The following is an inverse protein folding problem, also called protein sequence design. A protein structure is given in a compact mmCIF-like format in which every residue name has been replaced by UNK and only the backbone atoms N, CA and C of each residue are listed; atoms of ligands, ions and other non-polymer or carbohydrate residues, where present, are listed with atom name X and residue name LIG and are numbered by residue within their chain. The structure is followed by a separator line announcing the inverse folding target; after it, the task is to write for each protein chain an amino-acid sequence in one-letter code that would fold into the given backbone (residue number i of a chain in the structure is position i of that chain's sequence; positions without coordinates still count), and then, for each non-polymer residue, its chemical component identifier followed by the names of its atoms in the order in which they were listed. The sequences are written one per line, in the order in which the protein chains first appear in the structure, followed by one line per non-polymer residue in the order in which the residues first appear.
data_IF_205961712170
#
_entry.id   IF_205961712170
#
_cell.length_a   1.000
_cell.length_b   1.000
_cell.length_c   1.000
_cell.angle_alpha   90.00
_cell.angle_beta   90.00
_cell.angle_gamma   90.00
#
_symmetry.space_group_name_H-M   'P 1'
#
loop_
_entity.id
_entity.type
_entity.pdbx_description
1 polymer ?
#
# COMPACT_ATOMS: atom_id res chain seq x y z
N UNK A 1 30.88 11.55 -13.35
CA UNK A 1 30.45 11.43 -12.39
C UNK A 1 29.17 11.65 -12.01
N UNK A 2 28.15 10.61 -12.31
CA UNK A 2 27.13 10.40 -12.06
C UNK A 2 26.35 11.23 -11.21
N UNK A 3 25.50 12.06 -11.20
CA UNK A 3 24.95 12.53 -9.55
C UNK A 3 24.16 11.67 -9.49
N UNK A 4 24.53 11.07 -7.94
CA UNK A 4 23.96 10.33 -6.93
C UNK A 4 22.23 10.86 -7.12
N UNK A 5 21.44 10.32 -8.13
CA UNK A 5 19.70 11.31 -7.88
C UNK A 5 19.59 10.56 -6.62
N UNK A 6 19.13 11.14 -6.01
CA UNK A 6 18.20 11.08 -4.46
C UNK A 6 16.91 10.25 -4.58
N UNK A 7 17.07 8.80 -4.91
CA UNK A 7 16.04 7.38 -4.47
C UNK A 7 15.59 8.01 -3.40
N UNK A 8 14.35 9.00 -3.74
CA UNK A 8 13.64 9.18 -3.04
C UNK A 8 11.98 8.86 -3.65
N UNK A 9 10.67 9.51 -2.40
CA UNK A 9 9.24 8.40 -2.82
C UNK A 9 9.16 9.12 -4.10
N UNK A 10 9.36 10.47 -4.60
CA UNK A 10 9.09 11.39 -5.94
C UNK A 10 9.43 10.55 -7.56
N UNK A 11 11.19 10.18 -6.83
CA UNK A 11 11.69 9.40 -7.66
C UNK A 11 10.78 8.33 -7.93
N UNK A 12 10.39 7.33 -7.32
CA UNK A 12 9.29 6.42 -7.40
C UNK A 12 8.24 6.62 -8.00
N UNK A 13 7.12 7.91 -7.61
CA UNK A 13 6.58 7.93 -8.20
C UNK A 13 6.70 8.29 -9.95
N UNK A 14 7.63 9.19 -10.53
CA UNK A 14 8.15 9.17 -11.79
C UNK A 14 8.42 7.90 -12.13
N UNK A 15 9.10 6.71 -11.78
CA UNK A 15 9.13 5.69 -11.97
C UNK A 15 8.14 4.75 -11.89
N UNK A 16 6.90 4.86 -11.77
CA UNK A 16 5.66 4.50 -11.78
C UNK A 16 4.94 4.91 -13.14
N UNK A 17 5.05 6.35 -12.78
CA UNK A 17 4.59 6.81 -14.00
C UNK A 17 4.69 6.49 -16.16
N UNK A 18 6.58 6.52 -15.76
CA UNK A 18 7.19 6.32 -16.70
C UNK A 18 7.50 4.64 -17.28
N UNK A 19 7.22 3.60 -16.26
CA UNK A 19 6.73 2.32 -16.53
C UNK A 19 5.19 2.19 -17.23
N UNK A 20 4.17 3.19 -16.99
CA UNK A 20 2.64 3.15 -17.08
C UNK A 20 2.09 2.73 -16.11
N UNK A 21 2.71 2.64 -15.09
CA UNK A 21 2.10 1.99 -13.71
C UNK A 21 1.05 3.50 -13.39
N UNK A 22 0.82 3.98 -13.84
CA UNK A 22 0.05 5.03 -13.35
C UNK A 22 -0.28 5.82 -15.27
N UNK A 23 -2.11 5.50 -14.88
CA UNK A 23 -2.75 6.40 -16.45
C UNK A 23 -3.84 6.68 -15.75
N UNK A 24 -4.26 7.74 -16.84
CA UNK A 24 -5.20 8.80 -16.80
C UNK A 24 -6.03 8.82 -17.76
N UNK A 25 -7.62 9.02 -17.64
CA UNK A 25 -8.60 8.14 -18.35
C UNK A 25 -9.66 7.83 -17.61
N UNK A 26 -10.85 7.40 -18.12
CA UNK A 26 -11.74 6.68 -18.23
C UNK A 26 -12.15 5.37 -17.70
N UNK A 27 -11.91 4.71 -16.57
CA UNK A 27 -11.28 3.48 -16.01
C UNK A 27 -12.66 2.78 -15.17
N UNK A 28 -12.99 1.77 -15.76
CA UNK A 28 -13.71 1.39 -14.73
C UNK A 28 -13.50 0.40 -13.80
N UNK A 29 -13.92 0.52 -12.34
CA UNK A 29 -13.13 0.02 -11.39
C UNK A 29 -14.17 -0.87 -10.32
N UNK A 30 -14.16 -2.10 -10.64
CA UNK A 30 -14.96 -3.18 -9.78
C UNK A 30 -16.45 -2.64 -10.63
N UNK A 31 -17.10 -4.39 -10.35
CA UNK A 31 -18.59 -4.36 -10.87
C UNK A 31 -19.22 -3.25 -10.30
N UNK A 32 -19.32 -2.34 -9.74
CA UNK A 32 -19.66 -1.04 -8.96
C UNK A 32 -20.21 -0.46 -10.02
N UNK A 33 -19.80 -0.19 -11.22
CA UNK A 33 -19.53 0.91 -12.45
C UNK A 33 -19.27 2.70 -12.30
N UNK A 34 -18.40 2.55 -10.75
CA UNK A 34 -17.43 3.63 -11.04
C UNK A 34 -16.61 3.99 -11.54
N UNK A 35 -16.75 5.27 -12.28
CA UNK A 35 -15.89 5.65 -13.27
C UNK A 35 -14.79 6.05 -12.08
N UNK A 36 -13.10 5.67 -12.54
CA UNK A 36 -12.00 6.30 -12.44
C UNK A 36 -11.38 7.33 -12.94
N UNK A 37 -11.23 8.73 -12.99
CA UNK A 37 -10.32 9.33 -13.89
C UNK A 37 -8.90 8.90 -13.53
N UNK A 38 -8.27 8.18 -12.73
CA UNK A 38 -6.90 7.62 -12.56
C UNK A 38 -7.09 5.64 -12.58
N UNK A 39 -6.08 5.01 -13.15
CA UNK A 39 -5.52 3.55 -12.76
C UNK A 39 -4.61 4.01 -12.41
N UNK A 40 -4.01 3.07 -11.31
CA UNK A 40 -2.90 2.20 -10.27
C UNK A 40 -2.48 1.54 -10.01
N UNK A 41 -1.57 0.14 -11.17
CA UNK A 41 -0.92 -0.33 -11.10
C UNK A 41 0.70 -0.53 -10.62
N UNK A 42 0.76 -0.64 -8.92
CA UNK A 42 2.12 -0.50 -8.52
C UNK A 42 3.22 -2.12 -9.59
N UNK A 43 2.19 -2.99 -9.11
CA UNK A 43 2.94 -4.29 -9.77
C UNK A 43 3.81 -3.96 -11.36
N UNK A 44 3.94 -3.10 -11.78
CA UNK A 44 4.85 -2.86 -12.66
C UNK A 44 6.04 -2.72 -12.18
N UNK A 45 6.27 -2.51 -11.16
CA UNK A 45 7.42 -2.40 -10.25
C UNK A 45 8.66 -3.89 -10.12
N UNK A 46 8.00 -4.61 -10.69
CA UNK A 46 8.26 -6.48 -10.74
C UNK A 46 9.30 -5.89 -11.76
N UNK A 47 9.05 -5.63 -13.22
CA UNK A 47 9.65 -5.35 -14.26
C UNK A 47 10.91 -4.75 -13.95
N UNK A 48 11.36 -3.98 -12.93
CA UNK A 48 12.26 -3.12 -12.72
C UNK A 48 13.40 -3.03 -11.19
N UNK A 49 13.75 -4.25 -10.91
CA UNK A 49 14.65 -4.80 -10.11
C UNK A 49 15.04 -3.81 -9.26
N UNK A 50 16.05 -2.60 -9.79
CA UNK A 50 16.24 -1.44 -9.12
C UNK A 50 14.96 -0.83 -8.93
N UNK A 51 13.89 -0.32 -9.29
CA UNK A 51 12.26 -0.06 -8.78
C UNK A 51 11.88 -0.64 -7.70
N UNK A 52 11.97 -1.70 -7.70
CA UNK A 52 11.05 -2.65 -6.39
C UNK A 52 12.52 -2.80 -5.29
N UNK A 53 13.64 -2.75 -5.23
CA UNK A 53 14.32 -2.53 -4.10
C UNK A 53 14.37 -1.44 -4.10
N UNK A 54 14.24 -0.13 -4.43
CA UNK A 54 14.35 1.34 -4.17
C UNK A 54 13.01 1.47 -3.23
N UNK A 55 11.78 0.49 -3.74
CA UNK A 55 10.25 0.95 -2.77
C UNK A 55 10.42 -0.38 -1.52
N UNK A 56 11.56 -1.16 -1.72
CA UNK A 56 11.60 -1.89 -0.15
C UNK A 56 12.30 -1.48 0.63
N UNK A 57 13.41 -0.19 0.41
CA UNK A 57 14.69 0.59 0.92
C UNK A 57 13.73 1.74 1.64
N UNK A 58 12.87 2.57 1.04
CA UNK A 58 12.47 3.65 1.54
C UNK A 58 11.09 2.84 2.32
N UNK A 59 10.30 1.98 2.23
CA UNK A 59 9.25 1.34 3.46
C UNK A 59 10.28 1.07 4.82
N UNK A 60 11.53 0.62 4.32
CA UNK A 60 12.33 0.35 5.39
C UNK A 60 12.39 1.47 6.18
N UNK A 61 12.89 2.29 5.90
CA UNK A 61 13.26 3.94 5.93
C UNK A 61 12.30 4.12 6.98
N UNK A 62 10.90 4.18 6.45
CA UNK A 62 9.90 4.93 6.94
C UNK A 62 9.62 3.82 8.23
N UNK A 63 9.47 2.83 8.15
CA UNK A 63 9.28 2.33 9.14
C UNK A 63 10.27 2.38 10.84
N UNK A 64 11.77 2.15 9.89
CA UNK A 64 12.67 2.80 11.02
C UNK A 64 12.97 4.14 11.40
N UNK A 65 12.05 5.16 11.08
CA UNK A 65 11.83 6.39 11.35
C UNK A 65 10.78 6.19 12.39
N UNK A 66 9.74 5.65 11.77
CA UNK A 66 8.13 5.85 12.54
C UNK A 66 8.67 5.27 13.77
N UNK A 67 9.73 3.86 14.06
CA UNK A 67 10.15 3.06 15.66
C UNK A 67 10.78 4.14 16.05
N UNK A 68 11.48 4.90 15.74
CA UNK A 68 12.16 5.88 16.27
C UNK A 68 11.83 6.98 17.03
N UNK A 69 11.14 7.45 17.30
CA UNK A 69 10.21 8.15 17.55
C UNK A 69 10.16 8.11 19.29
N UNK A 70 9.47 9.37 19.42
CA UNK A 70 9.60 9.34 21.07
C UNK A 70 8.35 8.59 21.62
N UNK A 71 7.35 8.79 20.97
CA UNK A 71 5.90 7.62 20.69
C UNK A 71 5.92 7.04 19.35
N UNK A 72 6.72 5.77 19.30
CA UNK A 72 6.65 5.15 17.77
C UNK A 72 5.17 4.74 17.33
N UNK A 73 5.22 5.34 15.98
CA UNK A 73 4.10 4.91 15.38
C UNK A 73 4.00 3.53 14.80
N UNK A 74 4.88 2.43 14.66
CA UNK A 74 4.99 1.23 14.68
C UNK A 74 5.18 0.47 15.05
N UNK A 75 5.03 -1.00 15.85
CA UNK A 75 5.66 -1.81 16.73
C UNK A 75 6.52 -2.53 16.29
N UNK A 76 7.44 -3.35 17.14
CA UNK A 76 8.25 -3.99 17.14
C UNK A 76 7.64 -5.55 16.58
N UNK A 77 8.02 -6.09 15.15
CA UNK A 77 7.36 -7.15 14.55
C UNK A 77 8.61 -8.22 14.23
N UNK A 78 7.86 -9.16 13.92
CA UNK A 78 9.20 -10.37 13.87
C UNK A 78 9.22 -10.54 12.75
N UNK A 79 7.64 -10.66 11.53
CA UNK A 79 7.84 -11.14 10.65
C UNK A 79 6.65 -10.29 10.04
N UNK A 80 7.02 -10.50 8.40
CA UNK A 80 5.98 -9.46 7.29
C UNK A 80 4.99 -10.82 6.77
N UNK A 81 3.96 -9.86 6.67
CA UNK A 81 3.06 -10.69 5.91
C UNK A 81 2.33 -9.96 4.67
N UNK A 82 2.75 -10.69 3.40
CA UNK A 82 2.76 -9.79 2.19
C UNK A 82 1.06 -9.64 1.57
N UNK A 83 0.42 -9.45 1.52
CA UNK A 83 -1.46 -9.00 0.85
C UNK A 83 -1.09 -9.52 -1.20
N UNK A 84 -1.71 -10.48 -1.29
CA UNK A 84 -1.60 -11.44 -2.44
C UNK A 84 -2.14 -10.29 -3.18
N UNK A 85 -1.87 -10.06 -4.35
CA UNK A 85 -1.06 -10.47 -4.94
C UNK A 85 0.39 -9.28 -5.26
N UNK A 86 0.44 -8.01 -5.54
CA UNK A 86 1.03 -7.11 -5.77
C UNK A 86 1.95 -6.53 -4.00
N UNK A 87 1.19 -7.01 -2.39
CA UNK A 87 1.96 -6.86 -1.37
C UNK A 87 2.67 -7.82 -1.10
N UNK A 88 2.45 -9.00 -1.74
CA UNK A 88 3.52 -10.28 -1.68
C UNK A 88 4.79 -10.15 -2.54
N UNK A 89 4.56 -9.43 -3.40
CA UNK A 89 5.69 -9.46 -4.30
C UNK A 89 6.63 -8.02 -3.67
N UNK A 90 6.08 -7.58 -3.10
CA UNK A 90 6.71 -5.87 -2.32
C UNK A 90 6.95 -6.37 -0.70
N UNK A 91 6.48 -7.47 -0.25
CA UNK A 91 6.99 -8.23 1.22
C UNK A 91 8.04 -9.07 0.73
N UNK A 92 8.28 -9.88 -0.54
CA UNK A 92 9.26 -10.51 -0.94
C UNK A 92 10.57 -9.97 -0.90
N UNK A 93 10.29 -8.78 -1.49
CA UNK A 93 11.49 -7.80 -1.79
C UNK A 93 12.05 -7.51 -0.40
N UNK A 94 11.07 -6.95 -0.06
CA UNK A 94 11.38 -6.15 2.15
C UNK A 94 12.15 -7.00 2.82
N UNK A 95 11.26 -8.72 2.54
CA UNK A 95 11.75 -9.68 3.57
C UNK A 95 13.73 -10.00 2.93
N UNK A 96 13.97 -10.11 1.74
CA UNK A 96 15.18 -10.01 1.19
C UNK A 96 16.48 -9.18 1.54
N UNK A 97 15.89 -8.01 1.48
CA UNK A 97 16.68 -6.83 1.89
C UNK A 97 17.06 -6.64 3.36
N UNK A 98 15.93 -7.28 4.08
CA UNK A 98 15.87 -7.34 5.57
C UNK A 98 16.72 -8.33 6.35
N UNK A 99 16.19 -9.09 5.49
CA UNK A 99 16.58 -10.53 6.78
C UNK A 99 15.35 -11.00 7.56
N UNK A 100 14.13 -10.61 7.74
CA UNK A 100 13.05 -10.42 8.10
C UNK A 100 11.66 -11.43 7.63
N UNK A 101 11.84 -12.83 8.33
CA UNK A 101 10.81 -13.89 7.48
C UNK A 101 9.22 -13.54 7.14
N UNK A 102 9.11 -13.78 6.39
CA UNK A 102 7.84 -13.59 5.22
C UNK A 102 6.88 -14.86 5.42
N UNK A 103 5.10 -14.14 5.64
CA UNK A 103 4.56 -15.24 5.39
C UNK A 103 3.39 -14.17 4.80
N UNK A 104 2.24 -15.07 3.94
CA UNK A 104 1.17 -14.45 2.73
C UNK A 104 -0.23 -15.43 3.54
N UNK A 105 -1.52 -14.63 3.65
CA UNK A 105 -2.55 -14.74 4.10
C UNK A 105 -3.27 -14.89 2.33
N UNK A 106 -3.56 -16.64 2.56
CA UNK A 106 -4.66 -16.38 1.31
C UNK A 106 -5.79 -16.82 1.60
N UNK A 107 -6.76 -15.36 1.72
CA UNK A 107 -7.91 -14.90 1.99
C UNK A 107 -8.96 -15.83 1.47
N UNK A 108 -8.28 -15.90 -0.08
CA UNK A 108 -9.49 -16.64 -1.46
C UNK A 108 -8.87 -18.04 -1.48
N UNK A 109 -10.13 -19.15 -1.04
CA UNK A 109 -9.65 -20.42 -1.56
C UNK A 109 -9.24 -21.52 -3.09
N UNK A 110 -7.90 -21.22 -3.48
CA UNK A 110 -7.37 -22.31 -4.30
C UNK A 110 -7.62 -23.46 -4.46
N UNK A 111 -7.66 -23.83 -5.11
CA UNK A 111 -7.69 -25.72 -5.30
C UNK A 111 -8.41 -26.35 -4.18
N UNK A 112 -7.41 -26.15 -2.80
CA UNK A 112 -7.68 -27.27 -1.85
C UNK A 112 -9.29 -26.93 -0.95
N UNK A 113 -9.69 -25.70 -1.45
CA UNK A 113 -10.74 -24.76 -1.06
C UNK A 113 -10.63 -24.45 0.32
N UNK A 114 -9.69 -24.32 1.22
CA UNK A 114 -8.85 -23.68 2.16
C UNK A 114 -8.46 -22.00 2.66
N UNK A 115 -8.65 -21.82 3.53
CA UNK A 115 -8.44 -20.00 3.84
C UNK A 115 -6.84 -20.24 4.56
N UNK A 116 -5.82 -19.90 4.84
CA UNK A 116 -4.63 -20.86 5.58
C UNK A 116 -3.50 -19.38 4.61
N UNK A 117 -2.77 -19.81 5.64
CA UNK A 117 -0.87 -18.99 6.27
C UNK A 117 -0.34 -19.87 5.81
N UNK A 118 0.73 -19.48 4.46
CA UNK A 118 1.93 -20.08 4.03
C UNK A 118 2.76 -19.36 4.61
N UNK A 119 4.05 -20.26 4.54
CA UNK A 119 5.17 -19.51 5.38
C UNK A 119 5.27 -20.28 6.91
N UNK A 120 6.22 -20.25 8.03
CA UNK A 120 6.50 -20.67 8.85
C UNK A 120 6.37 -19.61 10.04
N UNK A 121 5.59 -19.30 10.99
CA UNK A 121 5.58 -18.49 11.87
C UNK A 121 5.09 -19.42 13.03
N UNK A 122 5.18 -18.35 14.81
CA UNK A 122 5.03 -19.26 15.39
C UNK A 122 4.16 -18.44 16.72
N UNK A 123 3.13 -18.86 16.70
CA UNK A 123 2.06 -18.66 17.98
C UNK A 123 2.23 -17.54 18.69
N UNK A 124 1.84 -15.65 18.51
CA UNK A 124 2.16 -15.28 19.24
C UNK A 124 3.32 -14.23 18.57
N UNK A 125 3.60 -14.62 17.26
CA UNK A 125 4.41 -13.66 16.57
C UNK A 125 3.94 -12.13 16.35
N UNK A 126 4.50 -10.77 15.94
CA UNK A 126 4.20 -9.75 15.62
C UNK A 126 4.54 -9.52 13.98
N UNK A 127 3.04 -9.69 13.17
CA UNK A 127 3.40 -9.46 12.21
C UNK A 127 2.99 -7.94 11.56
N UNK A 128 3.90 -7.19 10.50
CA UNK A 128 3.61 -6.32 9.83
C UNK A 128 2.88 -6.58 8.53
N UNK A 129 1.90 -5.79 8.38
CA UNK A 129 1.46 -6.07 6.90
C UNK A 129 2.17 -5.28 6.11
N UNK A 130 2.12 -5.92 4.65
CA UNK A 130 2.99 -5.05 3.83
C UNK A 130 1.74 -5.02 2.18
N UNK A 131 1.38 -4.12 1.73
CA UNK A 131 0.77 -4.04 0.56
C UNK A 131 1.12 -3.37 -0.45
N UNK A 132 0.49 -2.91 -2.02
CA UNK A 132 1.34 -2.50 -3.07
C UNK A 132 0.55 -1.07 -2.98
N UNK A 133 -0.89 -1.06 -2.58
CA UNK A 133 -2.14 0.04 -2.95
C UNK A 133 -2.72 -0.76 -2.09
N UNK A 134 -3.60 0.72 -1.27
CA UNK A 134 -4.61 0.90 -0.59
C UNK A 134 -5.83 1.62 -0.92
N UNK A 135 -7.10 1.29 -0.92
CA UNK A 135 -8.09 1.76 -1.11
C UNK A 135 -9.09 2.35 -0.05
N UNK A 136 -9.63 1.37 0.04
CA UNK A 136 -10.64 1.07 1.41
C UNK A 136 -9.99 -0.07 2.50
N UNK A 137 -8.81 -0.66 1.95
CA UNK A 137 -7.84 -1.77 3.00
C UNK A 137 -9.30 -2.94 3.20
N UNK A 138 -10.09 -3.27 2.23
CA UNK A 138 -10.70 -4.45 2.70
C UNK A 138 -9.47 -5.96 3.14
N UNK A 139 -9.14 -5.69 1.77
CA UNK A 139 -7.79 -7.45 1.73
C UNK A 139 -6.71 -6.85 2.82
N UNK A 140 -6.83 -5.95 3.20
CA UNK A 140 -5.92 -6.12 4.56
C UNK A 140 -6.84 -6.31 5.40
N UNK A 141 -7.87 -5.69 5.77
CA UNK A 141 -8.62 -6.28 7.02
C UNK A 141 -8.91 -7.64 7.10
N UNK A 142 -9.15 -8.23 5.86
CA UNK A 142 -9.18 -9.76 5.62
C UNK A 142 -7.42 -10.55 6.23
N UNK A 143 -6.80 -10.09 5.53
CA UNK A 143 -5.53 -10.65 5.86
C UNK A 143 -5.45 -10.48 7.27
N UNK A 144 -5.37 -8.91 7.92
CA UNK A 144 -5.53 -8.78 9.57
C UNK A 144 -6.10 -9.95 10.30
N UNK A 145 -7.75 -10.39 9.88
CA UNK A 145 -8.08 -11.41 10.70
C UNK A 145 -7.70 -12.60 10.32
N UNK A 146 -7.08 -13.11 9.38
CA UNK A 146 -7.20 -14.15 9.10
C UNK A 146 -5.76 -14.83 9.89
N UNK A 147 -4.90 -13.79 9.72
CA UNK A 147 -3.68 -13.83 11.00
C UNK A 147 -3.74 -14.10 12.27
N UNK A 148 -5.10 -12.84 12.77
CA UNK A 148 -4.82 -12.45 14.01
C UNK A 148 -5.88 -14.65 14.85
N UNK A 149 -6.54 -15.35 13.64
CA UNK A 149 -7.33 -15.97 13.68
C UNK A 149 -6.02 -17.52 13.94
N UNK A 150 -5.33 -17.06 13.38
CA UNK A 150 -4.13 -18.20 13.61
C UNK A 150 -3.11 -17.77 14.56
N UNK A 151 -3.51 -16.96 15.82
CA UNK A 151 -2.58 -16.57 16.54
C UNK A 151 -1.30 -15.31 16.74
N UNK A 152 -1.57 -14.95 15.87
CA UNK A 152 -0.77 -13.81 15.23
C UNK A 152 -1.51 -12.51 15.90
N UNK A 153 -0.48 -11.32 16.01
CA UNK A 153 -0.61 -10.59 16.73
C UNK A 153 -0.30 -8.77 15.41
N UNK A 154 -1.30 -8.39 15.04
CA UNK A 154 -0.98 -7.49 13.93
C UNK A 154 -1.38 -6.22 14.80
N UNK A 155 -0.85 -4.93 14.58
CA UNK A 155 -0.79 -3.35 14.92
C UNK A 155 -0.67 -2.29 13.58
N UNK A 156 0.31 -2.55 12.44
CA UNK A 156 0.53 -1.61 11.67
C UNK A 156 0.69 -2.38 10.20
N UNK A 157 0.31 -1.42 9.66
CA UNK A 157 0.30 -1.56 7.78
C UNK A 157 1.31 -1.06 7.43
N UNK A 158 1.97 -1.22 6.38
CA UNK A 158 2.42 -0.31 5.38
C UNK A 158 2.03 -1.07 4.01
N UNK A 159 1.67 0.30 3.37
CA UNK A 159 1.55 0.50 1.55
C UNK A 159 2.37 1.12 1.17
N UNK A 160 2.64 0.81 -0.48
CA UNK A 160 3.39 1.45 -1.45
C UNK A 160 2.57 2.85 -1.50
N UNK A 161 1.36 2.78 -1.31
CA UNK A 161 0.53 3.82 -2.59
C UNK A 161 -0.83 3.75 -1.72
N UNK A 162 -1.18 4.68 -0.92
CA UNK A 162 -2.77 5.34 -0.39
C UNK A 162 -3.34 6.06 -1.60
N UNK A 163 -4.32 5.30 -2.11
CA UNK A 163 -5.13 6.40 -3.10
C UNK A 163 -6.07 7.06 -2.20
N UNK A 164 -6.05 7.57 -1.03
CA UNK A 164 -6.77 8.30 0.35
C UNK A 164 -8.33 8.29 -0.07
N UNK A 165 -8.62 7.27 -0.21
CA UNK A 165 -10.63 6.81 -0.33
C UNK A 165 -10.76 6.75 1.52
N UNK A 166 -10.04 7.26 2.57
CA UNK A 166 -10.45 6.49 3.74
C UNK A 166 -10.19 5.56 4.50
N UNK A 167 -9.01 5.25 3.70
CA UNK A 167 -8.70 3.52 4.83
C UNK A 167 -7.64 4.12 5.97
N UNK A 168 -7.30 5.19 6.10
CA UNK A 168 -6.56 5.52 7.20
C UNK A 168 -7.67 5.20 8.43
N UNK A 169 -8.78 6.17 8.56
CA UNK A 169 -10.02 6.27 9.35
C UNK A 169 -10.12 4.99 9.46
N UNK A 170 -10.19 3.96 8.68
CA UNK A 170 -11.37 2.67 8.65
C UNK A 170 -10.41 1.78 9.03
N UNK A 171 -9.19 1.79 8.76
CA UNK A 171 -8.06 0.65 9.23
C UNK A 171 -7.92 1.15 11.39
N UNK A 172 -7.49 2.01 11.81
CA UNK A 172 -7.66 3.15 12.81
C UNK A 172 -8.65 2.78 13.73
N UNK A 173 -9.98 2.24 13.23
CA UNK A 173 -11.64 2.05 13.77
C UNK A 173 -11.03 0.15 14.29
N UNK A 174 -10.85 -0.67 13.54
CA UNK A 174 -10.19 -1.76 13.76
C UNK A 174 -8.88 -1.87 14.73
N UNK A 175 -8.09 -0.67 14.95
CA UNK A 175 -7.11 -0.92 15.81
C UNK A 175 -5.97 -0.92 14.86
N UNK A 176 -5.83 -0.84 13.71
CA UNK A 176 -4.70 -0.97 12.92
C UNK A 176 -4.27 0.60 12.20
N UNK A 177 -2.68 0.47 12.53
CA UNK A 177 -1.91 1.59 11.85
C UNK A 177 -1.73 1.58 10.62
N UNK A 178 -1.92 2.78 9.87
CA UNK A 178 -1.41 2.62 8.59
C UNK A 178 -0.41 3.90 8.50
N UNK A 179 0.42 3.16 7.36
CA UNK A 179 1.69 4.22 6.92
C UNK A 179 1.77 3.86 5.16
N UNK A 180 2.06 4.69 4.34
CA UNK A 180 2.21 4.88 3.26
C UNK A 180 3.36 5.69 2.83
N UNK A 181 4.16 4.52 2.02
CA UNK A 181 5.21 5.61 1.25
C UNK A 181 4.97 6.48 0.30
N UNK A 182 4.11 6.26 -0.63
CA UNK A 182 3.31 7.73 -1.60
C UNK A 182 2.02 7.70 -1.12
N UNK A 183 1.46 9.32 -1.55
CA UNK A 183 0.21 9.54 -1.49
C UNK A 183 -0.44 10.01 -2.32
N UNK A 184 -1.52 9.42 -3.11
CA UNK A 184 -2.08 9.87 -4.80
C UNK A 184 -2.29 11.40 -5.01
N UNK A 185 -2.27 12.41 -4.05
CA UNK A 185 -2.14 14.25 -4.08
C UNK A 185 -0.94 14.25 -4.75
N UNK A 186 0.52 13.47 -3.43
CA UNK A 186 1.35 13.99 -3.21
C UNK A 186 2.60 13.93 -5.27
N UNK A 187 1.51 12.30 -5.49
CA UNK A 187 2.04 12.09 -7.12
C UNK A 187 1.52 13.04 -7.61
N UNK A 188 -0.46 13.36 -7.68
CA UNK A 188 -0.34 14.06 -8.99
C UNK A 188 0.23 15.48 -8.94
N UNK A 189 0.20 15.88 -7.79
CA UNK A 189 1.50 17.31 -7.73
C UNK A 189 2.56 17.42 -8.35
N UNK A 190 3.07 16.34 -8.17
CA UNK A 190 4.64 15.31 -8.83
C UNK A 190 3.97 15.85 -9.98
N UNK A 191 3.73 15.33 -10.69
CA UNK A 191 3.14 14.70 -12.47
C UNK A 191 2.66 16.05 -12.53
N UNK A 192 1.88 16.90 -12.11
CA UNK A 192 1.84 18.10 -12.86
C UNK A 192 2.61 19.63 -12.62
N UNK A 193 3.54 19.23 -12.15
CA UNK A 193 4.88 20.29 -11.56
C UNK A 193 5.90 19.78 -12.48
N UNK A 194 5.96 18.68 -12.84
CA UNK A 194 6.83 18.30 -14.34
C UNK A 194 6.45 18.26 -15.18
N UNK A 195 5.26 18.08 -15.74
CA UNK A 195 4.69 18.72 -17.16
C UNK A 195 4.10 17.26 -17.67
N UNK A 196 3.77 16.15 -16.69
CA UNK A 196 3.68 14.92 -17.61
C UNK A 196 1.98 14.87 -16.93
N UNK A 197 1.34 15.51 -17.12
CA UNK A 197 -0.26 15.69 -16.80
C UNK A 197 -0.51 17.41 -17.52
N UNK A 198 -1.63 17.40 -17.86
CA UNK A 198 -2.19 18.78 -18.07
C UNK A 198 -2.84 19.21 -16.83
N UNK A 199 -3.01 20.17 -16.36
CA UNK A 199 -3.78 20.83 -15.67
C UNK A 199 -5.08 20.78 -15.46
N UNK A 200 -5.29 20.10 -16.67
CA UNK A 200 -7.03 19.76 -16.89
C UNK A 200 -7.49 18.22 -15.87
N UNK A 201 -6.55 17.18 -16.59
CA UNK A 201 -6.18 15.92 -15.87
C UNK A 201 -6.16 16.06 -14.45
N UNK A 202 -4.53 17.13 -13.70
CA UNK A 202 -4.80 17.18 -12.08
C UNK A 202 -5.79 17.69 -11.88
N UNK A 203 -6.66 18.77 -12.09
CA UNK A 203 -8.12 18.96 -11.49
C UNK A 203 -9.13 17.97 -11.72
N UNK A 204 -9.25 16.95 -12.81
CA UNK A 204 -10.25 15.94 -12.61
C UNK A 204 -10.17 15.13 -11.53
N UNK A 205 -8.49 14.51 -11.53
CA UNK A 205 -8.47 13.56 -10.37
C UNK A 205 -8.29 13.78 -9.18
N UNK A 206 -8.19 15.71 -8.82
CA UNK A 206 -8.31 16.04 -7.50
C UNK A 206 -9.88 16.46 -7.24
N UNK A 207 -10.53 16.79 -7.89
CA UNK A 207 -11.71 16.50 -7.76
C UNK A 207 -12.61 14.96 -7.37
N UNK A 208 -12.05 13.94 -8.19
CA UNK A 208 -12.58 12.48 -7.89
C UNK A 208 -12.07 12.11 -6.17
N UNK A 209 -10.41 12.89 -6.06
CA UNK A 209 -10.43 12.31 -4.68
C UNK A 209 -10.92 13.13 -3.80
N UNK A 210 -11.66 14.70 -3.53
CA UNK A 210 -12.33 15.13 -2.74
C UNK A 210 -13.63 14.44 -2.48
N UNK A 211 -14.24 13.99 -3.55
CA UNK A 211 -15.70 13.16 -3.60
C UNK A 211 -15.37 12.18 -3.22
N UNK A 212 -14.13 11.05 -2.94
CA UNK A 212 -13.88 9.90 -2.31
C UNK A 212 -13.86 10.12 -1.00
N UNK A 213 -13.24 11.10 -0.35
CA UNK A 213 -13.16 11.68 1.13
C UNK A 213 -14.25 12.24 1.82
N UNK A 214 -14.83 12.87 0.83
CA UNK A 214 -16.77 13.01 1.17
C UNK A 214 -17.27 12.52 1.58
N UNK A 215 -17.67 10.78 1.12
CA UNK A 215 -18.41 10.18 0.66
C UNK A 215 -17.90 9.27 1.99
N UNK A 216 -16.84 9.32 2.66
CA UNK A 216 -16.46 8.61 4.09
C UNK A 216 -16.86 9.13 4.84
N UNK A 217 -17.06 10.35 5.12
CA UNK A 217 -17.85 11.41 6.40
C UNK A 217 -19.10 11.38 6.34
N UNK A 218 -19.84 11.36 5.20
CA UNK A 218 -21.59 11.11 5.48
C UNK A 218 -22.24 9.78 5.84
N UNK A 219 -21.21 8.71 5.38
CA UNK A 219 -21.69 7.39 5.91
C UNK A 219 -21.60 6.93 7.52
N UNK A 220 -21.43 7.66 8.14
CA UNK A 220 -21.45 7.55 9.89
C UNK A 220 -22.66 7.82 10.30
N UNK A 221 -24.18 8.24 9.38
CA UNK A 221 -25.47 7.95 10.03
C UNK A 221 -26.24 7.13 9.29
N UNK A 222 -25.80 6.45 9.77
CA UNK A 222 -26.89 4.87 9.67
C UNK A 222 -26.33 3.73 10.57
N UNK A 223 -27.00 3.35 11.68
CA UNK A 223 -26.92 2.60 12.50
C UNK A 223 -26.69 1.10 11.84
#
# INVERSE_FOLDING_TARGET
VAKEQSLDNLWLAQILFDLGGVQFGNFTVSESAVSSPIFINPKVLISNPTALRVASKLMQQEINLAQSLRRPRVHPFTIVAGVPVGGLLLASAYSLETNIPLIYARTHPEGTGKRGIEGHFTQGDSALIIDDLITRGSSILETAALLEENGLKVKDVIVLIDREHGAVERLHRYGYNLISILRLDVMLTHYMSKGLISEEVYRTCAEYLRDKQGENHTGTLGL
#
